data_IF_866810766785
#
_entry.id   IF_866810766785
#
_cell.length_a   1.000
_cell.length_b   1.000
_cell.length_c   1.000
_cell.angle_alpha   90.00
_cell.angle_beta   90.00
_cell.angle_gamma   90.00
#
_symmetry.space_group_name_H-M   'P 1'
#
loop_
_entity.id
_entity.type
_entity.pdbx_description
1 polymer ?
#
# COMPACT_ATOMS: atom_id res chain seq x y z
N UNK A 1 4.28 12.26 16.76
CA UNK A 1 4.20 13.77 16.39
C UNK A 1 4.93 14.16 14.94
N UNK A 2 6.02 13.58 15.24
CA UNK A 2 7.18 13.87 14.12
C UNK A 2 7.27 13.12 12.73
N UNK A 3 5.92 11.90 12.87
CA UNK A 3 6.35 10.71 11.98
C UNK A 3 4.51 10.67 10.72
N UNK A 4 5.30 10.71 9.57
CA UNK A 4 3.70 10.15 9.04
C UNK A 4 3.98 9.07 8.36
N UNK A 5 3.10 8.39 8.37
CA UNK A 5 3.42 6.57 8.26
C UNK A 5 2.19 6.63 6.79
N UNK A 6 2.60 6.30 6.36
CA UNK A 6 2.22 5.80 4.70
C UNK A 6 2.40 4.46 4.16
N UNK A 7 1.22 3.58 3.98
CA UNK A 7 1.13 2.51 3.13
C UNK A 7 1.18 2.77 1.80
N UNK A 8 2.20 1.52 1.10
CA UNK A 8 2.24 1.63 -0.16
C UNK A 8 2.63 0.21 -0.90
N UNK A 9 1.15 0.15 -1.60
CA UNK A 9 1.02 -1.05 -2.82
C UNK A 9 2.26 -1.53 -3.22
N UNK A 10 2.71 -2.79 -3.06
CA UNK A 10 3.66 -3.68 -3.91
C UNK A 10 3.29 -4.32 -5.42
N UNK A 11 3.78 -4.05 -6.18
CA UNK A 11 3.40 -4.03 -7.56
C UNK A 11 4.17 -5.11 -8.19
N UNK A 12 5.57 -4.89 -8.28
CA UNK A 12 6.27 -5.65 -8.79
C UNK A 12 6.45 -6.23 -10.66
N UNK A 13 5.62 -5.44 -11.32
CA UNK A 13 5.25 -5.35 -12.50
C UNK A 13 4.35 -6.52 -12.88
N UNK A 14 3.29 -6.62 -12.02
CA UNK A 14 2.57 -7.78 -12.28
C UNK A 14 1.40 -7.22 -11.98
N UNK A 15 0.64 -7.31 -13.36
CA UNK A 15 -0.62 -6.99 -13.57
C UNK A 15 -2.13 -7.24 -12.69
N UNK A 16 -1.91 -8.58 -11.47
CA UNK A 16 -3.06 -8.78 -10.95
C UNK A 16 -2.72 -7.89 -9.35
N UNK A 17 -1.24 -7.83 -9.22
CA UNK A 17 -1.16 -7.03 -8.27
C UNK A 17 -1.40 -5.20 -8.36
N UNK A 18 -0.90 -4.96 -9.91
CA UNK A 18 -1.44 -3.52 -10.45
C UNK A 18 -3.21 -3.13 -10.39
N UNK A 19 -4.10 -4.39 -10.40
CA UNK A 19 -5.05 -4.44 -10.32
C UNK A 19 -5.63 -3.78 -8.78
N UNK A 20 -5.19 -4.52 -8.06
CA UNK A 20 -5.13 -4.66 -6.49
C UNK A 20 -4.44 -3.38 -5.95
N UNK A 21 -3.47 -2.65 -6.24
CA UNK A 21 -2.88 -1.53 -5.86
C UNK A 21 -4.15 0.08 -6.61
N UNK A 22 -4.74 -0.31 -7.49
CA UNK A 22 -5.63 0.38 -7.80
C UNK A 22 -6.80 0.67 -7.22
N UNK A 23 -7.25 -0.69 -6.81
CA UNK A 23 -8.41 -0.29 -5.54
C UNK A 23 -7.99 0.04 -4.43
N UNK A 24 -6.59 -0.08 -3.76
CA UNK A 24 -6.30 0.51 -3.08
C UNK A 24 -6.22 2.39 -3.15
N UNK A 25 -5.33 2.59 -4.21
CA UNK A 25 -5.36 4.20 -4.59
C UNK A 25 -7.16 4.48 -4.80
N UNK A 26 -7.84 3.84 -5.43
CA UNK A 26 -9.37 4.46 -5.78
C UNK A 26 -9.92 4.80 -4.46
N UNK A 27 -9.63 3.60 -3.27
CA UNK A 27 -10.17 3.47 -1.76
C UNK A 27 -9.75 4.84 -1.27
N UNK A 28 -8.47 5.20 -1.36
CA UNK A 28 -8.09 6.15 -0.75
C UNK A 28 -8.30 7.56 -1.36
N UNK A 29 -7.94 7.52 -2.26
CA UNK A 29 -8.78 8.52 -3.48
C UNK A 29 -10.34 9.11 -2.59
N UNK A 30 -10.76 8.20 -2.86
CA UNK A 30 -12.63 8.21 -2.52
C UNK A 30 -12.64 8.53 -0.64
N UNK A 31 -12.02 8.11 -0.11
CA UNK A 31 -11.63 8.87 1.38
C UNK A 31 -12.75 7.43 2.18
N UNK A 32 -12.58 6.32 1.63
CA UNK A 32 -13.35 5.00 2.05
C UNK A 32 -12.54 3.98 2.17
N UNK A 33 -11.32 4.17 2.42
CA UNK A 33 -10.01 3.48 2.58
C UNK A 33 -10.08 2.53 3.99
N UNK A 34 -10.43 3.08 4.98
CA UNK A 34 -10.43 2.37 6.33
C UNK A 34 -11.32 1.82 6.73
N UNK A 35 -12.68 1.80 5.94
CA UNK A 35 -14.11 1.34 5.85
C UNK A 35 -13.73 -0.14 5.19
N UNK A 36 -13.14 -0.01 3.75
CA UNK A 36 -13.08 -1.10 2.91
C UNK A 36 -11.97 -2.06 3.15
N UNK A 37 -10.84 -1.99 3.84
CA UNK A 37 -9.46 -2.15 3.96
C UNK A 37 -9.84 -3.77 4.00
N UNK A 38 -10.59 -3.56 5.57
CA UNK A 38 -10.47 -4.89 6.32
C UNK A 38 -11.24 -5.93 5.28
N UNK A 39 -12.55 -5.15 4.51
CA UNK A 39 -13.19 -6.12 3.59
C UNK A 39 -12.71 -6.77 2.30
N UNK A 40 -11.89 -5.30 1.99
CA UNK A 40 -10.61 -5.88 0.89
C UNK A 40 -9.83 -7.16 1.07
N UNK A 41 -9.14 -6.71 2.28
CA UNK A 41 -8.61 -8.44 3.05
C UNK A 41 -9.17 -9.56 3.00
N UNK A 42 -10.52 -9.31 3.35
CA UNK A 42 -11.50 -10.75 3.90
C UNK A 42 -11.38 -11.21 2.17
N UNK A 43 -12.49 -10.16 1.64
CA UNK A 43 -12.70 -10.63 -0.01
C UNK A 43 -11.23 -11.52 -0.79
N UNK A 44 -9.82 -10.74 -0.61
CA UNK A 44 -8.65 -11.91 -1.37
C UNK A 44 -8.48 -12.68 -0.39
N UNK A 45 -8.20 -12.75 0.75
CA UNK A 45 -7.49 -13.69 2.05
C UNK A 45 -8.54 -14.70 1.83
N UNK A 46 -9.39 -14.73 2.25
CA UNK A 46 -10.39 -15.09 3.10
C UNK A 46 -11.24 -16.34 1.75
N UNK A 47 -12.12 -15.34 0.95
CA UNK A 47 -13.27 -15.33 0.18
C UNK A 47 -12.37 -15.87 -1.23
N UNK A 48 -10.90 -15.56 -1.65
CA UNK A 48 -10.22 -15.68 -2.68
C UNK A 48 -10.74 -15.37 -3.78
N UNK A 49 -11.39 -14.19 -3.65
CA UNK A 49 -11.83 -13.59 -5.25
C UNK A 49 -11.00 -12.91 -5.38
N UNK A 50 -10.98 -12.87 -7.22
CA UNK A 50 -9.90 -12.20 -7.72
C UNK A 50 -10.41 -10.58 -7.75
N UNK A 51 -9.94 -9.90 -7.54
CA UNK A 51 -10.09 -8.37 -7.88
C UNK A 51 -9.11 -7.54 -8.45
N UNK A 52 -8.98 -8.03 -9.63
CA UNK A 52 -7.42 -7.60 -10.39
C UNK A 52 -8.04 -6.82 -11.47
N UNK A 53 -9.16 -6.55 -11.77
CA UNK A 53 -9.38 -5.56 -12.85
C UNK A 53 -10.61 -4.70 -12.72
N UNK A 54 -11.07 -4.26 -13.92
CA UNK A 54 -12.19 -3.38 -13.44
C UNK A 54 -13.39 -4.11 -13.52
N UNK A 55 -14.02 -4.78 -14.09
CA UNK A 55 -15.25 -5.78 -13.90
C UNK A 55 -15.11 -5.99 -12.70
N UNK A 56 -14.60 -6.78 -12.42
CA UNK A 56 -14.45 -7.55 -10.98
C UNK A 56 -14.49 -6.36 -9.91
N UNK A 57 -13.98 -5.57 -9.89
CA UNK A 57 -14.40 -4.35 -8.56
C UNK A 57 -15.48 -3.69 -9.09
N UNK A 58 -15.88 -3.57 -9.93
CA UNK A 58 -17.44 -2.61 -10.64
C UNK A 58 -18.51 -3.73 -9.58
N UNK A 59 -18.32 -5.24 -10.07
CA UNK A 59 -19.29 -5.89 -9.59
C UNK A 59 -18.92 -6.35 -8.15
N UNK A 60 -18.01 -5.93 -7.43
CA UNK A 60 -17.78 -6.75 -6.22
C UNK A 60 -18.20 -4.93 -5.59
N UNK A 61 -17.74 -4.12 -5.50
CA UNK A 61 -17.98 -2.54 -4.84
C UNK A 61 -19.51 -2.44 -4.71
N UNK A 62 -20.35 -2.72 -5.50
CA UNK A 62 -21.62 -2.56 -5.92
C UNK A 62 -22.05 -2.80 -3.90
N UNK A 63 -22.81 -1.72 -3.63
CA UNK A 63 -23.57 -1.93 -2.19
C UNK A 63 -22.49 -1.52 -1.63
N UNK A 64 -21.36 -1.24 -1.41
CA UNK A 64 -20.31 -0.93 -0.61
C UNK A 64 -19.58 0.24 -0.13
N UNK A 65 -20.20 0.64 -1.02
CA UNK A 65 -19.74 2.43 -1.44
C UNK A 65 -20.99 2.70 -2.00
N UNK A 66 -20.91 4.69 -1.41
CA UNK A 66 -22.44 5.73 -1.62
C UNK A 66 -22.38 6.02 -3.03
N UNK A 67 -21.37 5.74 -3.88
CA UNK A 67 -21.23 5.96 -5.24
C UNK A 67 -20.00 4.99 -6.03
N UNK A 68 -20.90 3.86 -6.04
CA UNK A 68 -20.25 3.31 -7.13
C UNK A 68 -19.53 3.33 -8.81
N UNK A 69 -20.44 3.99 -9.22
CA UNK A 69 -19.62 4.67 -10.29
C UNK A 69 -19.09 5.52 -10.46
N UNK A 70 -18.52 6.56 -9.69
CA UNK A 70 -17.61 7.81 -9.11
C UNK A 70 -16.43 6.55 -8.32
N UNK A 71 -16.76 5.76 -7.93
CA UNK A 71 -15.64 4.54 -7.45
C UNK A 71 -14.92 4.12 -8.59
N UNK A 72 -15.51 3.38 -9.40
CA UNK A 72 -15.14 2.77 -10.57
C UNK A 72 -14.23 3.55 -11.54
N UNK A 73 -14.79 4.86 -11.23
CA UNK A 73 -14.23 6.06 -12.72
C UNK A 73 -12.83 6.03 -11.92
N UNK A 74 -12.94 6.69 -10.86
CA UNK A 74 -11.38 6.58 -10.35
C UNK A 74 -10.67 5.74 -9.90
N UNK A 75 -11.27 4.32 -10.41
CA UNK A 75 -10.41 3.24 -10.10
C UNK A 75 -9.61 3.38 -11.19
N UNK A 76 -10.43 3.78 -12.45
CA UNK A 76 -9.32 3.94 -14.06
C UNK A 76 -9.18 5.13 -14.56
N UNK A 77 -8.96 5.97 -13.54
CA UNK A 77 -8.47 7.25 -13.87
C UNK A 77 -6.90 7.18 -13.91
N UNK A 78 -6.18 8.34 -14.76
CA UNK A 78 -5.11 8.47 -14.82
C UNK A 78 -4.46 8.84 -13.71
N UNK A 79 -4.55 9.39 -12.59
CA UNK A 79 -4.44 10.08 -11.51
C UNK A 79 -4.16 8.62 -10.44
N UNK A 80 -5.09 7.42 -10.29
CA UNK A 80 -4.51 6.11 -9.69
C UNK A 80 -3.27 5.19 -10.51
N UNK A 81 -3.38 5.84 -11.78
CA UNK A 81 -2.59 4.87 -12.80
C UNK A 81 -0.84 5.13 -12.41
N UNK A 82 -1.16 6.74 -12.45
CA UNK A 82 0.55 7.93 -11.87
C UNK A 82 0.46 6.88 -10.41
N UNK A 83 -0.61 6.93 -9.55
CA UNK A 83 0.23 6.57 -8.29
C UNK A 83 0.94 5.26 -7.88
N UNK A 84 0.19 4.51 -9.36
CA UNK A 84 0.68 2.72 -8.81
C UNK A 84 1.58 2.46 -9.80
N UNK A 85 2.12 3.45 -10.47
CA UNK A 85 3.44 3.45 -11.12
C UNK A 85 4.85 3.79 -10.04
N UNK A 86 4.50 5.06 -9.13
CA UNK A 86 5.03 5.30 -8.02
C UNK A 86 5.43 5.06 -7.75
N UNK A 87 4.55 4.08 -6.84
CA UNK A 87 4.44 2.45 -6.16
C UNK A 87 5.49 1.51 -6.27
N UNK A 88 5.69 1.04 -7.55
CA UNK A 88 6.22 0.49 -8.36
C UNK A 88 7.50 1.38 -8.35
N UNK A 89 7.88 2.56 -9.10
CA UNK A 89 9.45 2.99 -9.00
C UNK A 89 9.75 2.95 -7.07
N UNK A 90 8.99 3.26 -6.32
CA UNK A 90 9.62 3.40 -5.39
C UNK A 90 10.08 2.48 -4.33
N UNK A 91 9.52 0.87 -4.67
CA UNK A 91 9.28 -0.80 -4.21
C UNK A 91 11.10 -1.05 -5.18
N UNK A 92 11.25 -0.21 -6.51
CA UNK A 92 12.37 -0.80 -6.91
C UNK A 92 13.95 0.11 -6.75
N UNK A 93 13.37 1.26 -6.36
CA UNK A 93 14.51 2.40 -5.82
C UNK A 93 15.31 1.40 -4.50
N UNK A 94 14.26 1.23 -3.70
CA UNK A 94 14.16 1.03 -2.28
C UNK A 94 15.01 -0.69 -2.11
N UNK A 95 14.88 -1.35 -3.64
CA UNK A 95 15.30 -2.69 -3.37
C UNK A 95 14.48 -3.68 -2.70
N UNK A 96 13.40 -3.48 -2.10
CA UNK A 96 11.81 -4.26 -2.02
C UNK A 96 12.20 -5.85 -2.54
N UNK A 97 12.12 -6.71 -1.76
CA UNK A 97 12.24 -8.02 -2.38
C UNK A 97 11.19 -8.68 -1.71
N UNK A 98 10.47 -8.38 -0.75
CA UNK A 98 9.50 -9.06 -0.06
C UNK A 98 8.63 -7.97 0.34
N UNK A 99 7.53 -8.59 0.98
CA UNK A 99 6.41 -7.95 1.79
C UNK A 99 5.60 -8.21 3.03
N UNK A 100 5.74 -8.04 3.99
CA UNK A 100 5.83 -6.31 4.23
C UNK A 100 7.12 -6.15 4.40
N UNK A 101 7.72 -5.07 4.33
CA UNK A 101 9.03 -4.39 4.46
C UNK A 101 8.74 -2.90 4.53
N UNK A 102 9.32 -2.26 5.99
CA UNK A 102 9.02 -0.98 5.89
C UNK A 102 10.65 -0.15 5.55
N UNK A 103 10.19 1.27 5.13
CA UNK A 103 10.94 2.13 4.53
C UNK A 103 10.95 3.36 5.28
N UNK A 104 12.34 3.58 6.23
CA UNK A 104 12.42 5.04 7.13
C UNK A 104 13.04 5.64 6.80
N UNK A 105 12.63 6.98 6.22
CA UNK A 105 13.32 8.49 5.53
C UNK A 105 13.49 8.30 4.25
N UNK A 106 12.58 7.39 3.71
CA UNK A 106 13.91 7.18 2.22
C UNK A 106 14.99 6.42 2.26
N UNK A 107 15.61 6.10 3.09
CA UNK A 107 17.42 5.46 3.42
C UNK A 107 17.41 3.84 3.58
N UNK A 108 16.02 3.78 4.38
CA UNK A 108 16.33 2.75 5.51
C UNK A 108 15.60 1.53 5.33
N UNK A 109 15.38 0.17 4.82
CA UNK A 109 14.70 -0.48 4.76
C UNK A 109 14.91 -2.15 5.88
N UNK A 110 13.97 -2.50 6.49
CA UNK A 110 13.74 -3.46 7.29
C UNK A 110 12.78 -4.20 7.11
N UNK A 111 12.48 -5.33 6.74
CA UNK A 111 11.19 -6.51 7.21
C UNK A 111 11.45 -7.64 7.73
N UNK A 112 10.71 -8.78 8.12
CA UNK A 112 10.96 -9.78 8.87
C UNK A 112 11.55 -10.89 8.50
N UNK A 113 12.31 -10.81 7.19
CA UNK A 113 13.16 -11.66 6.90
C UNK A 113 14.94 -10.86 7.01
N UNK A 114 14.98 -9.88 7.11
CA UNK A 114 15.85 -9.28 7.44
C UNK A 114 16.25 -8.68 9.08
N UNK A 115 15.33 -8.88 10.10
CA UNK A 115 15.37 -8.72 11.23
C UNK A 115 15.04 -9.82 11.91
N UNK A 116 14.14 -10.92 11.21
CA UNK A 116 13.92 -12.09 12.01
C UNK A 116 12.73 -12.17 12.10
N UNK A 117 11.83 -11.40 12.54
CA UNK A 117 10.47 -11.39 12.87
C UNK A 117 10.21 -10.23 12.41
N UNK A 118 8.17 -10.30 12.61
CA UNK A 118 7.29 -8.70 12.66
C UNK A 118 7.71 -8.15 13.93
N UNK A 119 8.09 -8.83 14.39
CA UNK A 119 7.80 -7.61 16.33
C UNK A 119 9.22 -7.34 15.91
N UNK A 120 10.67 -7.74 15.76
CA UNK A 120 11.75 -7.33 15.27
C UNK A 120 11.73 -6.41 14.18
N UNK A 121 11.02 -6.10 13.64
CA UNK A 121 10.81 -5.18 12.09
C UNK A 121 10.27 -4.08 13.24
N UNK A 122 9.52 -4.41 13.73
CA UNK A 122 9.42 -2.84 13.99
C UNK A 122 10.11 -1.80 15.40
N UNK A 123 10.85 -3.08 16.51
CA UNK A 123 11.51 -2.39 16.90
C UNK A 123 13.11 -1.99 16.23
N UNK A 124 13.12 -2.58 14.92
CA UNK A 124 14.32 -1.86 13.67
C UNK A 124 13.75 -0.84 13.46
N UNK A 125 12.47 -0.48 12.79
CA UNK A 125 12.18 0.68 12.45
C UNK A 125 12.16 1.69 13.69
N UNK A 126 11.65 1.52 15.13
CA UNK A 126 11.72 2.41 15.82
C UNK A 126 13.12 2.95 16.13
N UNK A 127 14.60 2.09 15.98
CA UNK A 127 15.90 2.30 15.99
C UNK A 127 16.03 2.91 15.50
N UNK A 128 15.80 3.09 13.88
CA UNK A 128 15.84 3.77 12.37
C UNK A 128 15.40 5.28 12.54
N UNK A 129 14.24 5.80 13.61
CA UNK A 129 13.43 6.42 13.52
C UNK A 129 13.85 7.58 14.61
N UNK A 130 14.70 6.84 15.81
CA UNK A 130 15.76 7.50 16.40
C UNK A 130 16.79 7.71 16.26
N UNK A 131 17.16 7.12 15.08
CA UNK A 131 18.58 7.68 14.72
C UNK A 131 18.70 8.58 13.61
N UNK A 132 16.92 8.61 13.05
CA UNK A 132 17.26 9.74 12.02
C UNK A 132 16.93 11.12 12.67
N UNK A 133 15.77 10.73 13.65
CA UNK A 133 15.85 12.03 14.85
C UNK A 133 17.11 12.86 15.18
N UNK A 134 18.48 11.97 15.78
CA UNK A 134 19.68 12.42 16.28
C UNK A 134 20.26 12.93 15.28
N UNK A 135 20.39 12.62 13.55
CA UNK A 135 20.98 12.97 13.03
C UNK A 135 20.67 14.36 12.32
N UNK A 136 19.27 14.91 12.03
CA UNK A 136 18.02 16.23 12.21
C UNK A 136 18.51 17.07 13.17
N UNK A 137 18.48 16.46 14.52
CA UNK A 137 18.85 17.79 15.93
C UNK A 137 20.79 17.98 15.74
N UNK A 138 21.00 17.38 14.95
CA UNK A 138 22.53 17.84 14.94
C UNK A 138 23.26 18.52 14.06
N UNK A 139 21.93 18.86 12.94
CA UNK A 139 21.77 19.61 12.01
C UNK A 139 21.36 21.11 12.36
#
# INVERSE_FOLDING_TARGET
ADVAFRAVPAVWNNAQLSGLARLFYAAQITGELAALEPTIFAAVQDDKRPLFNEQQVSEWIAGKVGDAAKFVETYKSFGVGSQVQRSDQLARAMKIQGVPSMVIDGRFVTSASMSGSHENTLKVADELIARVRKEREGK
#
